data_IF_478704053468
#
_entry.id   IF_478704053468
#
_cell.length_a   1.000
_cell.length_b   1.000
_cell.length_c   1.000
_cell.angle_alpha   90.00
_cell.angle_beta   90.00
_cell.angle_gamma   90.00
#
_symmetry.space_group_name_H-M   'P 1'
#
loop_
_entity.id
_entity.type
_entity.pdbx_description
1 polymer ?
#
# COMPACT_ATOMS: atom_id res chain seq x y z
N UNK A 1 -22.00 3.20 -5.63
CA UNK A 1 -21.06 4.26 -5.19
C UNK A 1 -19.97 4.15 -4.97
N UNK A 2 -19.09 3.48 -5.70
CA UNK A 2 -17.30 3.53 -5.55
C UNK A 2 -17.05 3.60 -6.72
N UNK A 3 -17.41 4.81 -7.15
CA UNK A 3 -16.64 5.07 -8.76
C UNK A 3 -15.47 6.55 -8.64
N UNK A 4 -15.41 6.95 -7.41
CA UNK A 4 -14.30 8.33 -7.26
C UNK A 4 -12.73 7.77 -7.16
N UNK A 5 -12.44 6.64 -6.85
CA UNK A 5 -11.46 6.15 -7.38
C UNK A 5 -10.55 5.46 -8.55
N UNK A 6 -11.42 5.11 -9.34
CA UNK A 6 -11.01 4.44 -10.59
C UNK A 6 -10.54 6.16 -11.54
N UNK A 7 -10.80 7.10 -10.90
CA UNK A 7 -10.58 8.15 -12.34
C UNK A 7 -9.40 9.10 -11.43
N UNK A 8 -8.76 9.17 -10.63
CA UNK A 8 -7.54 9.66 -9.61
C UNK A 8 -6.20 9.27 -9.92
N UNK A 9 -5.74 7.80 -10.31
CA UNK A 9 -4.61 7.12 -10.56
C UNK A 9 -4.13 6.69 -9.44
N UNK A 10 -5.26 5.96 -8.67
CA UNK A 10 -4.75 5.34 -7.59
C UNK A 10 -4.61 4.21 -7.77
N UNK A 11 -3.11 3.67 -7.64
CA UNK A 11 -3.18 2.03 -7.70
C UNK A 11 -3.64 1.36 -6.74
N UNK A 12 -3.26 1.80 -5.94
CA UNK A 12 -4.09 0.64 -4.41
C UNK A 12 -4.56 1.39 -3.57
N UNK A 13 -5.61 0.26 -2.33
CA UNK A 13 -6.43 0.91 -1.64
C UNK A 13 -5.39 0.33 -0.42
N UNK A 14 -5.43 1.11 0.59
CA UNK A 14 -4.46 0.15 1.98
C UNK A 14 -5.57 0.36 3.26
N UNK A 15 -5.19 -0.64 4.03
CA UNK A 15 -6.26 -0.57 4.94
C UNK A 15 -5.27 -0.06 6.30
N UNK A 16 -6.04 1.00 6.70
CA UNK A 16 -5.30 1.77 8.21
C UNK A 16 -5.26 1.00 8.99
N UNK A 17 -4.01 1.33 9.57
CA UNK A 17 -3.95 0.63 11.90
C UNK A 17 -4.41 1.72 12.50
N UNK A 18 -6.17 1.21 12.47
CA UNK A 18 -6.80 1.57 13.66
C UNK A 18 -7.66 2.31 13.20
N UNK A 19 -8.91 1.96 11.96
CA UNK A 19 -10.31 2.29 12.26
C UNK A 19 -10.74 0.82 13.39
N UNK A 20 -10.41 -0.18 14.17
CA UNK A 20 -11.26 -0.70 15.10
C UNK A 20 -11.62 -1.88 14.54
N UNK A 21 -11.49 -2.29 13.15
CA UNK A 21 -12.26 -2.77 12.60
C UNK A 21 -11.22 -4.14 12.26
N UNK A 22 -11.89 -5.54 11.80
CA UNK A 22 -10.75 -6.50 11.05
C UNK A 22 -10.18 -6.14 10.16
N UNK A 23 -9.02 -5.92 10.11
CA UNK A 23 -8.17 -5.19 8.81
C UNK A 23 -8.47 -6.24 7.15
N UNK A 24 -8.30 -7.40 7.57
CA UNK A 24 -8.55 -9.16 6.82
C UNK A 24 -10.25 -8.88 6.03
N UNK A 25 -10.94 -8.52 7.16
CA UNK A 25 -12.37 -9.13 6.72
C UNK A 25 -12.68 -7.76 5.98
N UNK A 26 -12.06 -6.44 5.92
CA UNK A 26 -12.88 -5.08 5.11
C UNK A 26 -11.97 -5.58 3.83
N UNK A 27 -10.56 -6.16 3.78
CA UNK A 27 -10.02 -6.46 2.44
C UNK A 27 -10.75 -7.40 2.20
N UNK A 28 -11.09 -8.91 2.30
CA UNK A 28 -11.62 -9.60 1.75
C UNK A 28 -13.47 -9.34 1.40
N UNK A 29 -13.77 -8.35 2.15
CA UNK A 29 -15.07 -7.72 1.56
C UNK A 29 -14.81 -6.39 0.26
N UNK A 30 -13.78 -5.72 0.22
CA UNK A 30 -13.20 -5.04 -1.09
C UNK A 30 -12.92 -6.12 -1.53
N UNK A 31 -12.21 -6.96 -1.57
CA UNK A 31 -11.73 -8.05 -2.75
C UNK A 31 -13.27 -8.51 -3.60
N UNK A 32 -14.34 -8.61 -2.98
CA UNK A 32 -15.72 -8.93 -4.00
C UNK A 32 -16.24 -8.09 -4.59
N UNK A 33 -15.97 -6.64 -3.85
CA UNK A 33 -16.60 -5.71 -4.47
C UNK A 33 -15.94 -4.43 -5.28
N UNK A 34 -14.76 -4.87 -5.78
CA UNK A 34 -13.85 -4.38 -6.90
C UNK A 34 -12.75 -5.39 -7.53
N UNK A 35 -12.80 -5.07 -8.91
CA UNK A 35 -12.66 -5.68 -10.39
C UNK A 35 -11.30 -5.42 -10.44
N UNK A 36 -10.62 -3.94 -9.73
CA UNK A 36 -8.92 -3.89 -10.77
C UNK A 36 -8.26 -2.95 -9.99
N UNK A 37 -8.77 -1.82 -8.84
CA UNK A 37 -7.51 -2.15 -7.61
C UNK A 37 -6.88 -2.51 -7.54
N UNK A 38 -5.63 -2.67 -6.94
CA UNK A 38 -4.93 -3.17 -5.94
C UNK A 38 -5.35 -3.32 -4.24
N UNK A 39 -5.19 -4.17 -3.68
CA UNK A 39 -5.49 -4.44 -2.48
C UNK A 39 -4.77 -4.78 -1.21
N UNK A 40 -4.13 -3.51 -0.74
CA UNK A 40 -3.10 -3.36 0.27
C UNK A 40 -3.10 -4.15 1.72
N UNK A 41 -2.56 -4.88 2.26
CA UNK A 41 -2.45 -5.53 3.49
C UNK A 41 -0.84 -4.92 4.19
N UNK A 42 -0.95 -4.34 5.38
CA UNK A 42 0.35 -3.92 5.99
C UNK A 42 0.06 -4.70 7.15
N UNK A 43 1.35 -6.11 6.66
CA UNK A 43 1.63 -7.19 8.23
C UNK A 43 2.69 -5.90 9.25
N UNK A 44 1.87 -6.64 10.64
CA UNK A 44 2.56 -6.11 11.77
C UNK A 44 3.40 -6.77 12.75
N UNK A 45 4.20 -6.64 13.14
CA UNK A 45 4.83 -7.21 14.79
C UNK A 45 3.73 -8.60 15.34
N UNK A 46 2.46 -8.10 15.22
CA UNK A 46 1.85 -9.06 16.12
C UNK A 46 1.28 -10.13 15.33
N UNK A 47 1.12 -10.00 14.00
CA UNK A 47 0.68 -10.95 13.00
C UNK A 47 1.85 -12.09 12.94
N UNK A 48 2.97 -11.68 12.96
CA UNK A 48 4.22 -12.40 12.80
C UNK A 48 4.53 -13.54 13.75
N UNK A 49 3.71 -12.65 15.02
CA UNK A 49 4.01 -14.02 16.06
C UNK A 49 3.38 -15.23 15.55
N UNK A 50 2.47 -15.24 14.78
CA UNK A 50 1.39 -16.21 14.71
C UNK A 50 1.25 -16.29 12.94
N UNK A 51 2.33 -17.18 12.73
CA UNK A 51 2.93 -17.44 11.24
C UNK A 51 1.60 -18.17 10.43
N UNK A 52 1.12 -19.13 11.21
CA UNK A 52 0.32 -19.88 10.49
C UNK A 52 -0.78 -19.10 10.18
N UNK A 53 -1.84 -18.55 11.15
CA UNK A 53 -2.45 -17.65 11.06
C UNK A 53 -2.52 -16.22 9.78
N UNK A 54 -0.91 -16.16 9.48
CA UNK A 54 -0.77 -14.85 9.13
C UNK A 54 -0.45 -15.70 7.19
N UNK A 55 0.00 -16.66 7.16
CA UNK A 55 -0.18 -17.32 5.67
C UNK A 55 -1.71 -17.41 5.54
N UNK A 56 -2.13 -18.31 6.23
CA UNK A 56 -4.01 -18.66 5.81
C UNK A 56 -4.42 -17.15 5.11
N UNK A 57 -4.40 -16.16 5.77
CA UNK A 57 -4.94 -14.61 6.01
C UNK A 57 -4.35 -14.55 4.29
N UNK A 58 -2.95 -14.40 4.14
CA UNK A 58 -2.51 -14.08 2.99
C UNK A 58 -2.67 -14.98 1.84
N UNK A 59 -2.74 -15.97 1.83
CA UNK A 59 -3.84 -17.06 0.97
C UNK A 59 -4.91 -17.03 0.48
N UNK A 60 -5.58 -16.21 1.79
CA UNK A 60 -7.40 -16.33 1.21
C UNK A 60 -6.88 -14.78 0.53
N UNK A 61 -6.24 -13.67 0.91
CA UNK A 61 -6.09 -12.52 0.35
C UNK A 61 -5.90 -12.67 -1.19
N UNK A 62 -4.73 -13.33 -1.60
CA UNK A 62 -4.20 -14.02 -2.81
C UNK A 62 -5.37 -14.50 -4.05
N UNK A 63 -6.05 -15.53 -3.11
CA UNK A 63 -7.91 -16.30 -4.00
C UNK A 63 -8.57 -14.80 -3.93
N UNK A 64 -9.08 -14.15 -3.00
CA UNK A 64 -10.04 -13.33 -3.30
C UNK A 64 -9.85 -12.08 -4.05
N UNK A 65 -8.23 -11.96 -3.94
CA UNK A 65 -8.33 -10.48 -4.50
C UNK A 65 -7.83 -10.89 -6.42
N UNK A 66 -8.11 -12.01 -6.92
CA UNK A 66 -7.48 -12.37 -8.24
C UNK A 66 -5.97 -12.16 -8.44
N UNK A 67 -4.72 -12.18 -7.64
CA UNK A 67 -3.59 -11.84 -7.55
C UNK A 67 -3.09 -9.95 -8.01
N UNK A 68 -4.31 -9.49 -7.13
CA UNK A 68 -4.25 -7.80 -7.05
C UNK A 68 -3.92 -7.34 -5.88
N UNK A 69 -3.38 -8.53 -4.65
CA UNK A 69 -3.80 -8.64 -3.76
C UNK A 69 -1.60 -7.60 -3.66
N UNK A 70 -1.53 -6.28 -2.31
CA UNK A 70 -0.43 -6.05 -2.52
C UNK A 70 0.27 -6.41 -0.94
N UNK A 71 1.11 -6.43 -0.66
CA UNK A 71 1.58 -6.83 1.17
C UNK A 71 2.54 -5.91 1.60
N UNK A 72 2.80 -4.86 2.34
CA UNK A 72 4.05 -3.98 3.14
C UNK A 72 4.19 -5.00 4.22
N UNK A 73 5.15 -4.81 4.53
CA UNK A 73 6.06 -5.47 5.93
C UNK A 73 6.33 -3.82 6.57
N UNK A 74 6.14 -3.94 7.59
CA UNK A 74 6.31 -3.15 8.64
C UNK A 74 7.37 -2.49 9.06
N UNK A 75 8.18 -1.83 8.76
CA UNK A 75 9.21 -1.55 9.47
C UNK A 75 10.06 -2.23 10.88
N UNK A 76 8.72 -1.81 11.80
CA UNK A 76 9.17 -2.74 13.17
C UNK A 76 9.12 -4.38 13.02
N UNK A 77 9.14 -5.00 12.07
CA UNK A 77 8.99 -5.91 11.79
C UNK A 77 10.57 -6.09 11.82
N UNK A 78 10.91 -6.63 12.79
CA UNK A 78 12.55 -7.35 12.53
C UNK A 78 13.20 -8.27 11.93
N UNK A 79 12.68 -9.64 11.61
CA UNK A 79 12.58 -10.60 10.94
C UNK A 79 12.11 -10.44 9.46
N UNK A 80 12.04 -9.18 8.71
CA UNK A 80 11.78 -9.08 7.31
C UNK A 80 11.50 -10.07 6.28
N UNK A 81 13.02 -10.97 6.00
CA UNK A 81 13.28 -11.85 5.24
C UNK A 81 12.76 -13.45 5.32
N UNK A 82 12.05 -13.44 6.85
CA UNK A 82 10.72 -14.40 7.33
C UNK A 82 9.97 -14.70 6.83
N UNK A 83 9.47 -13.24 6.57
CA UNK A 83 7.95 -12.67 6.37
C UNK A 83 7.57 -12.77 5.08
N UNK A 84 8.80 -12.35 4.25
CA UNK A 84 8.95 -12.78 2.97
C UNK A 84 8.89 -14.03 2.34
N UNK A 85 9.61 -14.65 2.96
CA UNK A 85 9.41 -16.03 3.06
C UNK A 85 8.19 -17.32 3.19
N UNK A 86 7.08 -16.59 4.30
CA UNK A 86 5.86 -16.84 4.74
C UNK A 86 5.11 -15.87 3.25
N UNK A 87 5.23 -14.96 3.36
CA UNK A 87 4.79 -14.53 1.86
C UNK A 87 4.50 -15.47 0.48
N UNK A 88 5.70 -15.66 0.54
CA UNK A 88 6.11 -16.74 -0.99
C UNK A 88 5.44 -17.67 -0.73
N UNK A 89 5.75 -18.62 0.67
CA UNK A 89 5.51 -20.24 0.88
C UNK A 89 3.23 -19.67 0.82
N UNK A 90 2.36 -18.42 1.03
CA UNK A 90 1.38 -18.20 0.70
C UNK A 90 0.74 -18.38 -0.65
N UNK A 91 1.47 -17.94 -1.25
CA UNK A 91 0.66 -16.93 -2.51
C UNK A 91 1.63 -17.12 -3.72
N UNK A 92 2.71 -17.77 -3.62
CA UNK A 92 4.21 -17.88 -4.66
C UNK A 92 4.40 -16.18 -4.87
N UNK A 93 4.46 -16.36 -5.85
CA UNK A 93 4.86 -14.49 -6.66
C UNK A 93 3.50 -13.95 -6.96
N UNK A 94 2.57 -14.45 -6.83
CA UNK A 94 1.21 -13.88 -6.80
C UNK A 94 0.83 -12.63 -6.05
N UNK A 95 1.23 -12.33 -5.15
CA UNK A 95 1.54 -11.10 -4.22
C UNK A 95 2.57 -10.32 -4.54
N UNK A 96 2.50 -9.14 -4.77
CA UNK A 96 3.82 -8.37 -4.36
C UNK A 96 4.00 -7.90 -3.21
N UNK A 97 5.62 -7.63 -2.90
CA UNK A 97 5.99 -7.51 -1.37
C UNK A 97 6.82 -6.09 -1.75
N UNK A 98 6.35 -5.63 -0.83
CA UNK A 98 6.54 -3.68 -0.29
C UNK A 98 7.45 -4.00 0.76
N UNK A 99 8.64 -3.53 0.74
CA UNK A 99 9.19 -2.92 1.88
C UNK A 99 9.52 -1.31 1.95
N UNK A 100 9.74 -0.40 3.11
CA UNK A 100 9.76 0.73 3.27
C UNK A 100 10.90 1.22 2.06
N UNK A 101 10.81 2.70 1.84
CA UNK A 101 11.99 2.70 0.65
C UNK A 101 13.50 2.59 1.33
N UNK A 102 13.56 3.33 2.35
CA UNK A 102 14.58 3.11 2.99
C UNK A 102 14.89 1.68 3.92
N UNK A 103 14.34 0.73 4.29
CA UNK A 103 14.73 -0.08 4.31
C UNK A 103 16.04 -0.98 3.86
N UNK A 104 16.80 -2.10 4.64
CA UNK A 104 18.30 -2.64 4.40
C UNK A 104 18.01 -3.17 2.97
N UNK A 105 18.77 -2.74 1.66
CA UNK A 105 18.80 -3.91 0.81
C UNK A 105 18.35 -5.57 0.88
N UNK A 106 17.84 -6.11 0.08
CA UNK A 106 17.40 -7.52 -0.05
C UNK A 106 17.52 -7.94 -1.64
N UNK A 107 18.11 -9.20 -1.47
CA UNK A 107 17.85 -9.55 -2.76
C UNK A 107 16.85 -10.17 -3.22
N UNK A 108 15.91 -10.27 -2.27
CA UNK A 108 14.51 -10.83 -2.62
C UNK A 108 13.53 -9.93 -3.76
N UNK A 109 13.03 -10.18 -4.61
CA UNK A 109 11.99 -9.94 -5.45
C UNK A 109 10.95 -8.81 -4.93
N UNK A 110 11.17 -7.64 -4.35
CA UNK A 110 10.42 -6.70 -3.45
C UNK A 110 10.12 -4.91 -4.28
N UNK A 111 8.89 -4.73 -4.15
CA UNK A 111 8.93 -2.96 -4.66
C UNK A 111 9.51 -2.46 -3.10
N UNK A 112 9.93 -1.24 -3.68
CA UNK A 112 10.65 -0.14 -2.46
C UNK A 112 9.34 1.11 -2.45
N UNK A 113 8.62 0.90 -1.52
CA UNK A 113 7.96 2.33 -1.27
C UNK A 113 8.22 3.35 0.12
N UNK A 114 7.71 4.49 -0.12
CA UNK A 114 7.52 5.48 0.97
C UNK A 114 6.31 5.80 1.92
N UNK A 115 6.02 5.50 2.87
CA UNK A 115 4.98 6.29 3.54
C UNK A 115 5.06 7.60 4.20
N UNK A 116 4.03 8.75 3.14
CA UNK A 116 4.58 9.54 3.19
C UNK A 116 3.15 10.60 4.11
N UNK A 117 3.51 12.08 4.95
CA UNK A 117 2.50 12.70 5.39
C UNK A 117 1.17 12.94 3.86
N UNK A 118 0.49 13.56 4.13
CA UNK A 118 -0.33 14.00 3.05
C UNK A 118 0.35 15.11 2.95
N UNK A 119 0.62 15.33 1.17
CA UNK A 119 1.10 16.67 1.13
C UNK A 119 0.02 17.67 0.81
N UNK A 120 0.63 18.66 1.47
CA UNK A 120 0.37 19.90 1.75
C UNK A 120 -0.24 21.06 0.50
N UNK A 121 0.33 21.04 -0.66
CA UNK A 121 0.01 21.53 -1.55
C UNK A 121 0.49 20.80 -3.26
N UNK A 122 0.54 20.88 -4.14
CA UNK A 122 1.04 20.26 -5.54
C UNK A 122 2.18 20.29 -5.73
N UNK A 123 2.89 21.63 -5.39
CA UNK A 123 4.57 21.73 -5.39
C UNK A 123 5.07 20.92 -4.37
N UNK A 124 4.33 20.75 -3.11
CA UNK A 124 4.94 19.94 -1.86
C UNK A 124 5.10 18.07 -2.50
N UNK A 125 3.70 18.15 -3.08
CA UNK A 125 3.82 16.46 -3.53
C UNK A 125 4.78 16.37 -4.77
N UNK A 126 4.95 17.09 -5.92
CA UNK A 126 6.15 17.19 -6.95
C UNK A 126 7.00 16.54 -6.25
N UNK A 127 7.30 17.36 -5.33
CA UNK A 127 9.12 17.84 -4.56
C UNK A 127 9.05 16.19 -3.79
N UNK A 128 7.86 16.20 -3.38
CA UNK A 128 7.86 14.42 -2.45
C UNK A 128 8.09 13.50 -3.57
N UNK A 129 7.44 13.13 -4.43
CA UNK A 129 7.84 12.30 -5.20
C UNK A 129 8.78 12.25 -6.11
N UNK A 130 9.44 13.26 -6.06
CA UNK A 130 11.02 13.52 -7.08
C UNK A 130 11.99 13.21 -6.26
N UNK A 131 11.71 13.34 -5.08
CA UNK A 131 12.89 12.97 -3.77
C UNK A 131 12.72 11.60 -3.14
N UNK A 132 11.70 11.09 -3.46
CA UNK A 132 11.60 9.74 -3.58
C UNK A 132 11.90 8.87 -4.36
N UNK A 133 11.75 9.44 -5.57
CA UNK A 133 12.04 8.65 -7.18
C UNK A 133 13.82 8.96 -7.28
N UNK A 134 14.23 9.49 -6.72
CA UNK A 134 15.76 10.11 -6.55
C UNK A 134 16.44 9.28 -5.55
N UNK A 135 15.50 8.50 -4.38
CA UNK A 135 15.71 8.03 -3.64
C UNK A 135 15.65 5.88 -4.33
N UNK A 136 14.93 5.97 -5.13
CA UNK A 136 14.90 4.67 -5.99
C UNK A 136 13.70 4.18 -5.25
N UNK A 137 12.36 4.96 -5.03
CA UNK A 137 11.19 4.54 -4.44
C UNK A 137 10.63 4.25 -5.83
N UNK A 138 9.91 3.14 -5.99
CA UNK A 138 8.64 2.11 -6.64
C UNK A 138 7.74 2.67 -6.59
N UNK A 139 6.97 3.71 -5.45
CA UNK A 139 5.80 4.38 -4.69
C UNK A 139 5.84 4.78 -3.67
N UNK A 140 4.79 5.72 -3.75
CA UNK A 140 4.80 6.15 -2.36
C UNK A 140 3.09 6.06 -1.60
N UNK A 141 3.13 5.59 -0.49
CA UNK A 141 1.68 5.67 0.04
C UNK A 141 1.32 6.67 0.93
N UNK A 142 0.16 7.62 0.68
CA UNK A 142 -0.22 8.60 1.19
C UNK A 142 -1.68 8.31 2.09
N UNK A 143 -1.46 8.98 3.24
CA UNK A 143 -3.19 8.99 3.96
C UNK A 143 -4.10 9.14 3.37
N UNK A 144 -5.48 8.71 3.06
CA UNK A 144 -6.52 9.16 2.30
C UNK A 144 -7.09 10.12 3.34
N UNK A 145 -7.11 11.27 2.49
CA UNK A 145 -7.99 12.60 3.13
C UNK A 145 -8.49 13.48 1.87
N UNK A 146 -9.78 14.32 2.49
CA UNK A 146 -10.33 15.21 1.55
C UNK A 146 -9.25 16.19 0.25
N UNK A 147 -8.38 16.69 1.07
CA UNK A 147 -7.11 17.26 0.54
C UNK A 147 -6.36 16.02 -0.93
N UNK A 148 -6.08 14.82 -0.96
CA UNK A 148 -5.65 14.31 -1.13
C UNK A 148 -6.34 13.76 -2.86
N UNK A 149 -7.80 14.33 -2.86
CA UNK A 149 -8.90 13.85 -3.75
C UNK A 149 -8.73 15.48 -4.40
N UNK A 150 -8.80 16.62 -3.76
CA UNK A 150 -8.82 17.36 -4.10
C UNK A 150 -7.73 17.82 -5.30
N UNK A 151 -6.25 17.56 -5.00
CA UNK A 151 -5.20 17.33 -5.70
C UNK A 151 -5.25 16.56 -6.47
N UNK A 152 -5.85 15.76 -6.96
CA UNK A 152 -5.87 14.04 -7.62
C UNK A 152 -6.96 15.00 -8.72
N UNK A 153 -7.83 15.14 -8.88
CA UNK A 153 -9.25 15.55 -9.38
C UNK A 153 -8.75 16.55 -10.53
N UNK A 154 -7.72 17.61 -10.21
CA UNK A 154 -7.54 18.49 -10.91
C UNK A 154 -5.84 18.72 -11.04
N UNK A 155 -5.64 18.08 -12.00
CA UNK A 155 -4.15 17.87 -12.53
C UNK A 155 -3.65 19.31 -13.51
N UNK A 156 -4.33 19.74 -13.62
CA UNK A 156 -3.60 20.99 -14.56
C UNK A 156 -4.44 22.09 -14.28
N UNK A 157 -4.66 22.55 -13.31
CA UNK A 157 -5.12 23.61 -12.81
C UNK A 157 -3.55 24.54 -11.81
N UNK A 158 -2.86 25.11 -12.54
CA UNK A 158 -1.76 26.17 -11.50
C UNK A 158 -2.61 26.81 -10.17
N UNK A 159 -2.13 26.38 -8.90
CA UNK A 159 -2.11 26.67 -7.54
C UNK A 159 -1.96 28.29 -8.28
N UNK A 160 -2.73 29.00 -8.78
CA UNK A 160 -2.70 30.64 -8.58
C UNK A 160 -3.66 30.98 -7.93
N UNK A 161 -3.19 30.86 -6.76
CA UNK A 161 -3.96 32.04 -5.33
C UNK A 161 -2.77 32.95 -5.36
N UNK A 162 -2.48 33.98 -6.24
CA UNK A 162 -1.79 35.13 -5.88
C UNK A 162 -2.97 35.66 -5.00
N UNK A 163 -2.06 36.28 -3.57
CA UNK A 163 -3.00 37.00 -2.71
C UNK A 163 -1.71 38.77 -2.85
#
# INVERSE_FOLDING_TARGET
>A
MLKIGEAAGVDSLWTDRGSGHDRWMLLAGLAVVTSRVRLGATVIPAEVRVPVALCERLAALHRLSRARGIVRIDPAVARCEDVIALVRQAAGDGLTIVLEATAQPTQARVERWAQVAAPESRDAWRETRRTYEEMGASGVIVPFGPRLLDLLRRPDEEDDRSD
#
